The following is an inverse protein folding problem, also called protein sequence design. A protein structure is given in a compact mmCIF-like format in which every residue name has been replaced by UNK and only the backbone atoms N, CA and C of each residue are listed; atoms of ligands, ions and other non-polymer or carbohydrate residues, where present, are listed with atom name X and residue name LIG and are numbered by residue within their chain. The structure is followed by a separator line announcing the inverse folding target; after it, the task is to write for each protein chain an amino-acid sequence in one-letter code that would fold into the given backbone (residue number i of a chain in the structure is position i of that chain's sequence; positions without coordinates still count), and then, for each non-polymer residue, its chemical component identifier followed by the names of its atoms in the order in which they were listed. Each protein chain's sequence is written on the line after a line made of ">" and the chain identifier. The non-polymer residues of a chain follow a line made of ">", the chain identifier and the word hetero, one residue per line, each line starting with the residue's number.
data_IF_346182680856
#
_entry.id   IF_346182680856
#
_cell.length_a   1.000
_cell.length_b   1.000
_cell.length_c   1.000
_cell.angle_alpha   90.00
_cell.angle_beta   90.00
_cell.angle_gamma   90.00
#
_symmetry.space_group_name_H-M   'P 1'
#
loop_
_entity.id
_entity.type
_entity.pdbx_description
1 polymer ?
#
# COMPACT_ATOMS: atom_id res chain seq x y z
N UNK A 1 -2.71 9.56 -6.71
CA UNK A 1 -2.93 8.22 -6.96
C UNK A 1 -4.05 7.50 -6.72
N UNK A 2 -4.47 6.42 -7.51
CA UNK A 2 -5.95 5.49 -7.39
C UNK A 2 -5.78 4.94 -6.17
N UNK A 3 -6.60 4.68 -5.38
CA UNK A 3 -6.53 3.22 -4.23
C UNK A 3 -7.30 2.64 -3.71
N UNK A 4 -7.29 1.51 -3.75
CA UNK A 4 -8.72 0.46 -3.11
C UNK A 4 -8.78 0.88 -1.42
N UNK A 5 -9.80 1.63 -1.27
CA UNK A 5 -10.35 2.44 -0.01
C UNK A 5 -11.21 1.64 1.25
N UNK A 6 -11.16 1.27 1.96
CA UNK A 6 -11.85 0.71 3.29
C UNK A 6 -12.97 1.81 3.49
N UNK A 7 -14.04 2.09 3.21
CA UNK A 7 -15.09 2.74 3.94
C UNK A 7 -15.98 2.51 4.72
N UNK A 8 -16.81 1.27 5.15
CA UNK A 8 -17.11 0.31 6.21
C UNK A 8 -17.09 -0.71 6.28
N UNK A 9 -17.57 -1.68 7.14
CA UNK A 9 -17.98 -3.41 6.64
C UNK A 9 -19.02 -3.47 5.22
N UNK A 10 -18.12 -4.39 4.36
CA UNK A 10 -18.84 -4.91 3.20
C UNK A 10 -18.51 -3.67 2.41
N UNK A 11 -18.13 -2.05 2.24
CA UNK A 11 -18.36 -1.17 0.99
C UNK A 11 -16.89 -0.60 1.45
N UNK A 12 -16.21 -1.03 0.11
CA UNK A 12 -14.93 -0.26 -0.39
C UNK A 12 -14.71 0.31 -1.38
N UNK A 13 -14.31 0.78 -1.53
CA UNK A 13 -14.37 1.84 -2.83
C UNK A 13 -13.21 1.90 -3.75
N UNK A 14 -12.82 2.10 -5.19
CA UNK A 14 -11.49 2.53 -5.79
C UNK A 14 -11.77 3.82 -5.86
N UNK A 15 -10.69 4.88 -5.09
CA UNK A 15 -10.87 6.16 -4.83
C UNK A 15 -9.23 7.25 -5.17
N UNK A 16 -9.62 8.23 -5.70
CA UNK A 16 -8.34 9.05 -5.65
C UNK A 16 -7.40 9.77 -4.39
N UNK A 17 -6.66 9.33 -4.14
CA UNK A 17 -5.55 9.92 -2.73
C UNK A 17 -4.64 10.55 -2.91
N UNK A 18 -3.96 10.69 -2.12
CA UNK A 18 -2.42 11.67 -2.21
C UNK A 18 -1.52 10.62 -2.77
N UNK A 19 -0.62 11.39 -3.32
CA UNK A 19 0.83 10.50 -3.56
C UNK A 19 1.17 10.02 -2.05
N UNK A 20 2.25 9.53 -1.67
CA UNK A 20 2.93 9.31 -0.69
C UNK A 20 3.95 10.34 -1.10
N UNK A 21 4.56 10.73 0.16
CA UNK A 21 5.55 11.24 0.52
C UNK A 21 6.45 10.43 1.28
N UNK A 22 8.01 10.73 1.39
CA UNK A 22 8.98 9.91 2.49
C UNK A 22 8.57 10.73 3.52
N UNK A 23 8.24 9.96 4.73
CA UNK A 23 8.41 10.54 6.60
C UNK A 23 9.72 10.29 7.29
N UNK A 24 10.25 9.05 7.20
CA UNK A 24 11.38 8.83 7.88
C UNK A 24 12.71 8.91 6.75
N UNK A 25 13.50 9.06 7.10
CA UNK A 25 15.07 8.84 6.34
C UNK A 25 15.08 7.54 5.75
N UNK A 26 14.88 6.74 6.23
CA UNK A 26 14.57 5.60 6.28
C UNK A 26 13.86 4.68 5.00
N UNK A 27 12.67 5.66 4.13
CA UNK A 27 11.37 4.61 3.98
C UNK A 27 11.89 5.13 2.36
N UNK A 28 11.06 3.96 1.61
CA UNK A 28 11.25 4.02 0.07
C UNK A 28 9.65 4.25 -0.36
N UNK A 29 9.68 5.02 -1.49
CA UNK A 29 8.44 4.69 -2.25
C UNK A 29 8.37 4.08 -3.11
N UNK A 30 7.29 3.17 -3.44
CA UNK A 30 7.15 1.87 -4.74
C UNK A 30 6.04 2.40 -5.56
N UNK A 31 6.48 2.37 -6.99
CA UNK A 31 5.42 2.25 -8.09
C UNK A 31 5.11 0.81 -8.03
N UNK A 32 3.65 0.61 -7.76
CA UNK A 32 3.11 -1.25 -7.57
C UNK A 32 2.87 -1.36 -9.35
N UNK A 33 3.77 -1.96 -9.49
CA UNK A 33 3.28 -3.20 -11.01
C UNK A 33 2.03 -4.22 -11.07
N UNK A 34 2.15 -5.10 -10.10
CA UNK A 34 1.28 -5.80 -9.37
C UNK A 34 0.98 -5.81 -8.14
N UNK A 35 -0.25 -6.41 -7.63
CA UNK A 35 -0.50 -6.49 -6.34
C UNK A 35 -1.74 -7.85 -6.47
N UNK A 36 -1.58 -8.46 -5.48
CA UNK A 36 -2.51 -9.83 -5.08
C UNK A 36 -3.83 -9.24 -3.93
N UNK A 37 -4.61 -10.26 -3.95
CA UNK A 37 -5.47 -10.23 -2.76
C UNK A 37 -5.74 -11.64 -2.18
N UNK A 38 -5.23 -11.05 -0.59
CA UNK A 38 -4.95 -12.04 0.01
C UNK A 38 -6.39 -12.45 0.80
N UNK A 39 -6.53 -13.55 0.80
CA UNK A 39 -7.66 -13.81 1.97
C UNK A 39 -7.89 -13.07 3.44
N UNK A 40 -6.95 -12.42 3.57
CA UNK A 40 -7.04 -11.73 4.78
C UNK A 40 -7.41 -10.54 4.31
N UNK A 41 -7.35 -9.85 3.20
CA UNK A 41 -8.28 -8.32 3.17
C UNK A 41 -9.67 -8.82 3.05
N UNK A 42 -9.97 -9.98 2.80
CA UNK A 42 -11.44 -10.22 2.89
C UNK A 42 -11.64 -10.42 3.98
N UNK A 43 -11.50 -10.72 5.03
CA UNK A 43 -11.46 -10.92 6.40
C UNK A 43 -11.46 -8.96 7.13
N UNK A 44 -10.82 -8.34 6.85
CA UNK A 44 -11.01 -6.70 6.71
C UNK A 44 -12.65 -6.70 5.79
N UNK A 45 -12.71 -6.77 4.93
CA UNK A 45 -14.17 -6.24 4.15
C UNK A 45 -15.33 -6.95 5.06
N UNK A 46 -15.10 -8.15 5.09
CA UNK A 46 -16.36 -8.80 6.39
C UNK A 46 -16.40 -8.66 7.38
N UNK A 47 -15.67 -7.49 8.15
CA UNK A 47 -15.64 -7.17 9.57
C UNK A 47 -15.03 -8.63 10.38
N UNK A 48 -14.78 -9.50 9.76
CA UNK A 48 -14.32 -10.42 11.02
C UNK A 48 -13.22 -10.34 11.48
N UNK A 49 -12.20 -9.33 11.39
CA UNK A 49 -11.08 -8.89 12.00
C UNK A 49 -11.11 -7.40 12.09
N UNK A 50 -11.19 -6.94 13.50
CA UNK A 50 -11.49 -6.18 14.47
C UNK A 50 -9.61 -4.68 14.00
N UNK A 51 -9.81 -3.34 13.94
CA UNK A 51 -9.27 -2.51 14.02
C UNK A 51 -9.27 -1.74 12.59
N UNK A 52 -9.77 -2.08 11.31
CA UNK A 52 -10.05 -1.60 10.43
C UNK A 52 -10.45 -0.23 11.05
N UNK A 53 -10.11 1.34 9.93
CA UNK A 53 -11.24 2.46 10.19
C UNK A 53 -11.15 2.71 9.10
N UNK A 54 -12.36 3.22 8.99
CA UNK A 54 -12.57 4.29 7.35
C UNK A 54 -11.65 5.01 6.80
N UNK A 55 -10.99 4.88 5.27
CA UNK A 55 -10.30 5.86 4.53
C UNK A 55 -8.73 4.51 5.09
N UNK A 56 -8.85 3.61 5.08
CA UNK A 56 -7.79 2.57 5.18
C UNK A 56 -7.39 2.17 3.93
N UNK A 57 -6.19 2.45 3.20
CA UNK A 57 -6.18 1.35 2.05
C UNK A 57 -5.64 0.04 2.19
N UNK A 58 -6.54 -0.73 1.25
CA UNK A 58 -6.16 -2.16 1.51
C UNK A 58 -5.10 -2.86 0.65
N UNK A 59 -4.45 -3.91 0.98
CA UNK A 59 -3.82 -4.91 0.19
C UNK A 59 -2.48 -4.86 0.62
N UNK A 60 -1.33 -5.90 0.97
CA UNK A 60 -0.25 -6.17 1.62
C UNK A 60 0.76 -6.99 0.85
N UNK A 61 0.41 -7.10 -0.36
CA UNK A 61 0.92 -8.16 -1.07
C UNK A 61 1.35 -7.09 -2.87
N UNK A 62 2.63 -7.53 -2.67
CA UNK A 62 3.10 -6.39 -4.00
C UNK A 62 4.39 -6.42 -4.62
N UNK A 63 4.57 -6.26 -6.04
CA UNK A 63 5.70 -6.25 -6.34
C UNK A 63 5.33 -4.93 -7.28
N UNK A 64 6.87 -4.33 -7.50
CA UNK A 64 7.06 -2.56 -8.13
C UNK A 64 8.46 -2.80 -8.34
N UNK A 65 8.64 -0.87 -8.81
CA UNK A 65 9.74 -0.62 -9.03
C UNK A 65 10.22 0.92 -8.15
N UNK A 66 11.02 0.55 -7.41
CA UNK A 66 11.46 1.77 -6.85
C UNK A 66 11.62 3.59 -7.10
N UNK A 67 10.81 4.22 -6.65
CA UNK A 67 10.80 5.50 -7.11
C UNK A 67 11.38 6.59 -6.41
N UNK A 68 11.41 6.39 -5.14
CA UNK A 68 12.16 7.73 -4.22
C UNK A 68 12.55 6.90 -3.49
N UNK A 69 13.94 7.31 -2.63
CA UNK A 69 14.27 6.39 -1.27
C UNK A 69 14.66 7.45 -0.42
N UNK A 70 14.90 7.70 0.93
CA UNK A 70 15.25 8.68 1.80
C UNK A 70 16.50 8.26 1.95
N UNK A 71 17.24 9.22 2.43
CA UNK A 71 18.85 9.31 2.33
C UNK A 71 19.93 8.57 3.79
N UNK A 72 18.91 7.63 4.25
CA UNK A 72 19.72 6.35 5.04
C UNK A 72 19.07 4.87 4.22
N UNK A 73 18.50 5.36 3.03
CA UNK A 73 18.25 3.57 2.59
C UNK A 73 19.88 3.57 1.80
N UNK A 74 19.97 2.36 2.13
CA UNK A 74 21.83 1.31 1.60
C UNK A 74 21.85 0.37 0.41
N UNK A 75 20.38 -0.51 0.19
CA UNK A 75 20.05 -1.32 0.08
C UNK A 75 19.46 -1.82 -1.25
N UNK A 76 18.64 -0.54 -1.63
CA UNK A 76 17.52 0.01 -3.02
C UNK A 76 18.29 1.02 -2.94
N UNK A 77 17.56 1.32 -4.63
CA UNK A 77 17.72 1.93 -5.33
C UNK A 77 17.15 2.64 -6.30
N UNK A 78 17.02 3.46 -6.58
CA UNK A 78 15.17 4.17 -7.91
C UNK A 78 15.79 3.40 -8.93
N UNK A 79 15.17 2.60 -9.23
CA UNK A 79 14.92 1.78 -10.65
C UNK A 79 14.85 0.53 -10.48
N UNK A 80 15.43 0.00 -9.21
CA UNK A 80 15.04 -1.20 -8.70
C UNK A 80 13.75 -2.00 -8.96
N UNK A 81 13.68 -3.50 -9.11
CA UNK A 81 12.52 -4.04 -9.09
C UNK A 81 12.98 -5.01 -7.30
N UNK A 82 11.36 -4.90 -6.91
CA UNK A 82 11.43 -5.49 -5.21
C UNK A 82 10.56 -5.89 -5.13
N UNK A 83 10.25 -6.94 -4.25
CA UNK A 83 9.26 -7.24 -3.64
C UNK A 83 8.88 -6.76 -2.41
N UNK A 84 7.79 -6.53 -1.88
CA UNK A 84 6.87 -5.93 -0.55
C UNK A 84 6.39 -7.07 0.08
#
# INVERSE_FOLDING_TARGET
>A
MKAVVFRAIGDIALEDVPEPTLKEPTDAIIRLTSSAICGTDLHFVRGTFSGMRPGTILGHEGVGVVEQVGPMVRNVQVGDRVII
#
